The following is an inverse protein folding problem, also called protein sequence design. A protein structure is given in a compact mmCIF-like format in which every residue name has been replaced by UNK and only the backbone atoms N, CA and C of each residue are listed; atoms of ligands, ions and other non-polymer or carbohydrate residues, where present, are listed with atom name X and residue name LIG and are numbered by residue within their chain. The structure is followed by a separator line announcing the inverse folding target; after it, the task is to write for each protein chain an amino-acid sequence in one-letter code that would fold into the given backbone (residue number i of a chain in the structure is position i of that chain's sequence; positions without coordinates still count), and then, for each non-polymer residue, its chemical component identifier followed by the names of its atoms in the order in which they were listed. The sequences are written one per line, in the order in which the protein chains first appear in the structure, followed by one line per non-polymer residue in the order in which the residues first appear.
data_IF_161272166111
#
_entry.id   IF_161272166111
#
_cell.length_a   1.000
_cell.length_b   1.000
_cell.length_c   1.000
_cell.angle_alpha   90.00
_cell.angle_beta   90.00
_cell.angle_gamma   90.00
#
_symmetry.space_group_name_H-M   'P 1'
#
loop_
_entity.id
_entity.type
_entity.pdbx_description
1 polymer ?
#
# COMPACT_ATOMS: atom_id res chain seq x y z
N UNK A 1 117.33 43.77 -10.44
CA UNK A 1 116.61 42.53 -11.05
C UNK A 1 115.32 41.98 -10.28
N UNK A 2 114.62 42.81 -9.31
CA UNK A 2 113.93 42.28 -8.35
C UNK A 2 112.55 42.98 -8.59
N UNK A 3 112.03 44.51 -9.59
CA UNK A 3 111.20 44.43 -10.29
C UNK A 3 110.39 43.90 -11.52
N UNK A 4 111.41 42.67 -11.69
CA UNK A 4 110.51 41.49 -12.68
C UNK A 4 110.17 40.59 -11.97
N UNK A 5 110.48 40.09 -11.21
CA UNK A 5 109.85 38.95 -10.32
C UNK A 5 108.65 39.66 -9.69
N UNK A 6 108.80 40.65 -8.89
CA UNK A 6 107.26 41.47 -8.14
C UNK A 6 105.82 41.52 -9.64
N UNK A 7 106.57 41.61 -10.50
CA UNK A 7 105.66 42.04 -11.85
C UNK A 7 104.83 40.58 -12.07
N UNK A 8 105.83 39.68 -12.12
CA UNK A 8 105.30 38.30 -12.36
C UNK A 8 104.85 38.03 -10.77
N UNK A 9 105.10 38.01 -10.12
CA UNK A 9 104.36 37.50 -8.92
C UNK A 9 102.57 37.93 -8.69
N UNK A 10 103.17 39.76 -9.32
CA UNK A 10 101.68 40.13 -8.98
C UNK A 10 100.75 39.91 -10.54
N UNK A 11 100.93 39.36 -11.74
CA UNK A 11 100.27 38.96 -13.06
C UNK A 11 99.89 37.78 -12.24
N UNK A 12 100.76 36.23 -11.63
CA UNK A 12 99.79 35.08 -11.23
C UNK A 12 98.82 35.53 -10.35
N UNK A 13 98.79 36.55 -9.27
CA UNK A 13 97.96 36.90 -8.13
C UNK A 13 96.69 37.17 -9.04
N UNK A 14 96.72 38.07 -9.85
CA UNK A 14 95.52 38.72 -10.23
C UNK A 14 94.97 37.57 -11.86
N UNK A 15 95.59 37.11 -12.28
CA UNK A 15 95.10 35.61 -12.70
C UNK A 15 95.00 34.17 -11.76
N UNK A 16 95.16 34.09 -10.66
CA UNK A 16 94.49 33.84 -9.72
C UNK A 16 93.00 33.87 -8.77
N UNK A 17 93.18 35.50 -8.89
CA UNK A 17 92.21 35.94 -8.72
C UNK A 17 91.24 36.21 -9.52
N UNK A 18 91.57 36.32 -10.62
CA UNK A 18 90.42 36.03 -12.01
C UNK A 18 89.47 34.98 -12.22
N UNK A 19 90.62 33.68 -11.80
CA UNK A 19 90.08 32.56 -11.82
C UNK A 19 89.11 32.54 -10.57
N UNK A 20 89.05 32.84 -9.17
CA UNK A 20 88.41 32.54 -8.29
C UNK A 20 87.02 33.61 -8.16
N UNK A 21 87.34 34.86 -9.21
CA UNK A 21 85.99 35.34 -9.26
C UNK A 21 85.11 34.97 -10.31
N UNK A 22 85.71 34.25 -11.52
CA UNK A 22 84.79 33.45 -12.36
C UNK A 22 84.20 32.38 -11.44
N UNK A 23 84.77 31.12 -10.66
CA UNK A 23 84.43 30.09 -10.19
C UNK A 23 83.15 30.94 -9.25
N UNK A 24 83.28 31.91 -8.42
CA UNK A 24 82.27 32.59 -7.60
C UNK A 24 80.80 32.92 -8.35
N UNK A 25 81.33 33.31 -9.33
CA UNK A 25 80.36 34.03 -10.47
C UNK A 25 79.46 32.73 -11.00
N UNK A 26 79.90 31.23 -11.43
CA UNK A 26 79.75 30.23 -11.68
C UNK A 26 78.32 29.54 -10.93
N UNK A 27 79.19 29.94 -9.52
CA UNK A 27 78.42 29.46 -8.00
C UNK A 27 77.01 30.45 -8.09
N UNK A 28 77.29 31.64 -7.94
CA UNK A 28 76.27 32.54 -8.09
C UNK A 28 75.12 32.31 -9.05
N UNK A 29 75.56 32.06 -10.43
CA UNK A 29 74.27 31.69 -11.10
C UNK A 29 73.81 30.14 -11.24
N UNK A 30 74.35 29.37 -11.03
CA UNK A 30 73.86 27.92 -10.34
C UNK A 30 72.86 28.05 -9.35
N UNK A 31 73.33 28.75 -8.33
CA UNK A 31 73.02 28.82 -6.87
C UNK A 31 71.15 30.22 -7.43
N UNK A 32 71.50 30.76 -8.31
CA UNK A 32 70.51 31.75 -9.01
C UNK A 32 69.37 30.51 -9.83
N UNK A 33 69.82 29.75 -10.72
CA UNK A 33 68.91 29.04 -11.47
C UNK A 33 68.41 27.77 -10.53
N UNK A 34 69.09 27.09 -9.58
CA UNK A 34 68.58 26.06 -8.53
C UNK A 34 67.39 27.26 -7.59
N UNK A 35 67.70 28.67 -7.23
CA UNK A 35 66.85 29.28 -6.36
C UNK A 35 65.35 29.18 -7.25
N UNK A 36 65.43 29.78 -8.67
CA UNK A 36 64.47 29.99 -9.65
C UNK A 36 63.69 28.59 -9.84
N UNK A 37 64.29 27.81 -10.21
CA UNK A 37 63.96 26.06 -10.49
C UNK A 37 63.05 25.69 -9.05
N UNK A 38 63.52 25.61 -7.78
CA UNK A 38 62.63 25.54 -6.03
C UNK A 38 61.39 26.59 -6.11
N UNK A 39 61.74 27.79 -6.33
CA UNK A 39 60.74 28.90 -6.43
C UNK A 39 59.69 28.14 -7.24
N UNK A 40 59.81 28.06 -8.58
CA UNK A 40 58.79 27.47 -9.22
C UNK A 40 58.28 26.01 -8.73
N UNK A 41 58.92 24.94 -8.16
CA UNK A 41 58.28 23.81 -7.93
C UNK A 41 57.81 24.15 -6.80
N UNK A 42 57.66 25.11 -5.67
CA UNK A 42 57.28 25.60 -4.47
C UNK A 42 55.79 26.00 -5.30
N UNK A 43 55.85 26.80 -6.03
CA UNK A 43 54.46 27.74 -6.24
C UNK A 43 53.56 26.39 -6.86
N UNK A 44 54.46 25.45 -8.06
CA UNK A 44 53.33 24.82 -8.97
C UNK A 44 52.52 23.63 -7.36
N UNK A 45 53.60 23.61 -6.72
CA UNK A 45 53.08 22.68 -5.53
C UNK A 45 51.67 23.14 -4.73
N UNK A 46 51.76 24.30 -4.89
CA UNK A 46 51.28 25.58 -3.37
C UNK A 46 49.60 25.45 -4.57
N UNK A 47 49.70 25.52 -5.78
CA UNK A 47 48.74 25.42 -6.56
C UNK A 47 47.77 23.98 -6.52
N UNK A 48 48.81 23.31 -6.71
CA UNK A 48 48.07 21.91 -7.03
C UNK A 48 47.59 21.73 -5.37
N UNK A 49 47.99 21.80 -4.33
CA UNK A 49 47.48 22.09 -2.73
C UNK A 49 46.18 22.59 -2.39
N UNK A 50 46.57 24.36 -3.16
CA UNK A 50 45.31 24.75 -3.33
C UNK A 50 43.50 24.12 -4.14
N UNK A 51 44.31 23.70 -4.81
CA UNK A 51 43.08 23.04 -5.92
C UNK A 51 42.76 21.63 -5.23
N UNK A 52 43.09 20.93 -4.71
CA UNK A 52 43.07 19.89 -4.07
C UNK A 52 41.87 20.34 -2.47
N UNK A 53 42.12 21.65 -2.24
CA UNK A 53 41.71 21.69 -1.05
C UNK A 53 40.32 22.62 -1.21
N UNK A 54 40.22 22.91 -2.56
CA UNK A 54 38.92 23.64 -3.14
C UNK A 54 38.14 22.37 -3.22
N UNK A 55 38.87 21.38 -3.62
CA UNK A 55 37.87 20.31 -3.95
C UNK A 55 37.38 19.28 -3.26
N UNK A 56 38.04 19.06 -2.35
CA UNK A 56 37.86 18.46 -1.22
C UNK A 56 36.86 18.90 -0.14
N UNK A 57 37.01 20.82 0.15
CA UNK A 57 36.11 21.88 0.74
C UNK A 57 34.05 21.24 0.08
N UNK A 58 34.85 21.43 -1.17
CA UNK A 58 33.01 21.38 -1.93
C UNK A 58 32.44 19.97 -1.88
N UNK A 59 33.32 18.91 -2.25
CA UNK A 59 33.04 17.57 -1.33
C UNK A 59 32.31 17.14 -0.28
N UNK A 60 33.10 17.93 0.85
CA UNK A 60 32.51 17.89 1.89
C UNK A 60 31.07 18.41 2.45
N UNK A 61 30.74 19.66 1.19
CA UNK A 61 29.91 20.64 1.56
C UNK A 61 28.83 19.39 1.01
N UNK A 62 28.98 19.32 0.21
CA UNK A 62 27.92 18.32 -0.97
C UNK A 62 27.48 16.99 0.36
N UNK A 63 28.60 15.80 0.76
CA UNK A 63 28.26 15.16 1.46
C UNK A 63 27.57 15.43 2.45
N UNK A 64 27.89 16.74 3.25
CA UNK A 64 27.31 17.00 4.32
C UNK A 64 25.56 17.08 3.62
N UNK A 65 25.27 18.05 2.86
CA UNK A 65 23.91 18.37 2.22
C UNK A 65 23.21 16.99 2.47
N UNK A 66 23.56 15.78 1.48
CA UNK A 66 23.23 14.65 1.20
C UNK A 66 23.13 14.03 2.95
N UNK A 67 23.87 13.61 3.77
CA UNK A 67 23.51 13.56 5.08
C UNK A 67 22.30 14.05 5.67
N UNK A 68 22.15 15.67 5.70
CA UNK A 68 21.16 16.23 6.23
C UNK A 68 19.99 15.78 5.32
N UNK A 69 19.45 15.66 4.22
CA UNK A 69 18.43 15.07 3.61
C UNK A 69 18.45 13.97 3.97
N UNK A 70 19.05 12.93 3.99
CA UNK A 70 19.09 12.01 4.15
C UNK A 70 18.61 11.73 5.97
N UNK A 71 18.56 12.53 6.41
CA UNK A 71 18.38 12.51 7.88
C UNK A 71 17.20 13.19 8.09
N UNK A 72 16.87 13.94 7.27
CA UNK A 72 15.05 14.37 7.23
C UNK A 72 14.45 13.43 6.51
N UNK A 73 14.56 12.63 5.49
CA UNK A 73 13.76 11.78 4.87
C UNK A 73 13.96 10.78 6.19
N UNK A 74 14.39 10.34 6.93
CA UNK A 74 14.12 9.47 7.70
C UNK A 74 13.48 9.63 9.25
N UNK A 75 13.63 10.93 9.25
CA UNK A 75 12.91 11.09 10.59
C UNK A 75 11.03 11.73 9.75
N UNK A 76 11.13 12.09 8.13
CA UNK A 76 9.87 12.23 7.49
C UNK A 76 9.11 10.80 7.93
N UNK A 77 9.92 9.66 7.28
CA UNK A 77 9.33 8.18 7.36
C UNK A 77 9.20 7.34 8.22
N UNK A 78 10.08 7.95 9.66
CA UNK A 78 9.73 7.85 11.14
C UNK A 78 8.40 7.95 11.58
N UNK A 79 7.80 9.22 11.55
CA UNK A 79 6.54 10.50 11.66
C UNK A 79 5.24 9.34 10.92
N UNK A 80 5.72 9.08 9.50
CA UNK A 80 4.89 8.57 8.80
C UNK A 80 4.62 7.35 9.36
N UNK A 81 5.18 6.52 9.59
CA UNK A 81 5.21 5.06 10.04
C UNK A 81 3.93 4.78 10.59
N UNK A 82 3.94 5.54 12.12
CA UNK A 82 2.74 5.04 13.11
C UNK A 82 0.90 5.53 11.78
N UNK A 83 1.09 6.53 11.64
CA UNK A 83 -0.05 6.53 10.23
C UNK A 83 -0.29 5.47 9.49
N UNK A 84 0.54 4.87 8.97
CA UNK A 84 0.64 3.49 8.01
C UNK A 84 0.02 2.58 8.78
N UNK A 85 1.14 2.30 10.06
CA UNK A 85 0.10 0.93 10.80
C UNK A 85 -1.07 1.39 11.51
N UNK A 86 -1.61 2.57 11.95
CA UNK A 86 -2.74 2.89 12.26
C UNK A 86 -4.01 2.47 11.28
N UNK A 87 -3.78 2.94 9.93
CA UNK A 87 -4.23 2.72 8.48
C UNK A 87 -4.68 1.33 8.32
N UNK A 88 -3.88 0.38 8.03
CA UNK A 88 -3.62 -0.62 8.41
C UNK A 88 -4.18 -1.45 8.87
N UNK A 89 -4.43 -1.00 10.59
CA UNK A 89 -5.09 -1.97 11.40
C UNK A 89 -6.43 -1.55 11.24
N UNK A 90 -6.81 -0.21 10.75
CA UNK A 90 -8.06 0.24 10.34
C UNK A 90 -8.44 -0.79 8.79
N UNK A 91 -8.38 -0.66 8.12
CA UNK A 91 -8.26 -1.76 7.29
C UNK A 91 -8.29 -3.31 7.24
N UNK A 92 -7.45 -4.01 8.22
CA UNK A 92 -7.60 -5.01 8.67
C UNK A 92 -8.99 -5.29 9.48
N UNK A 93 -9.36 -4.05 10.72
CA UNK A 93 -10.76 -4.37 11.23
C UNK A 93 -12.46 -4.37 9.95
N UNK A 94 -11.77 -3.21 9.56
CA UNK A 94 -12.93 -3.08 8.39
C UNK A 94 -13.06 -4.58 7.68
N UNK A 95 -12.06 -5.29 6.92
CA UNK A 95 -12.29 -6.26 6.20
C UNK A 95 -12.97 -7.52 7.35
N UNK A 96 -12.60 -7.47 8.73
CA UNK A 96 -13.10 -8.79 9.20
C UNK A 96 -14.52 -8.36 9.36
N UNK A 97 -15.08 -7.18 9.84
CA UNK A 97 -16.34 -7.22 9.87
C UNK A 97 -17.29 -6.84 8.65
N UNK A 98 -16.69 -6.88 7.83
CA UNK A 98 -17.22 -6.92 6.48
C UNK A 98 -17.71 -8.56 5.57
N UNK A 99 -16.59 -9.49 6.67
CA UNK A 99 -16.48 -10.90 6.70
C UNK A 99 -17.78 -11.44 7.50
N UNK A 100 -17.72 -10.32 8.89
CA UNK A 100 -18.77 -11.13 9.81
C UNK A 100 -20.29 -10.98 9.21
N UNK A 101 -20.69 -9.29 8.96
CA UNK A 101 -21.60 -9.37 8.03
C UNK A 101 -22.41 -10.13 6.77
N UNK A 102 -21.18 -10.69 6.34
CA UNK A 102 -21.42 -11.58 5.28
C UNK A 102 -21.69 -13.24 5.46
N UNK A 103 -21.26 -13.00 5.96
CA UNK A 103 -21.38 -14.63 7.38
C UNK A 103 -22.62 -14.41 7.73
N UNK A 104 -23.42 -13.36 8.72
CA UNK A 104 -24.45 -12.66 9.64
C UNK A 104 -25.72 -13.09 8.11
N UNK A 105 -25.53 -12.40 7.18
CA UNK A 105 -26.54 -12.06 5.79
C UNK A 105 -26.73 -13.42 5.52
N UNK A 106 -25.78 -14.48 5.16
CA UNK A 106 -25.98 -15.69 4.85
C UNK A 106 -26.34 -17.09 5.81
N UNK A 107 -26.28 -16.28 7.18
CA UNK A 107 -26.98 -17.20 7.98
C UNK A 107 -28.61 -16.63 7.66
N UNK A 108 -28.84 -15.62 7.68
CA UNK A 108 -30.26 -15.05 7.51
C UNK A 108 -30.82 -15.72 6.22
N UNK A 109 -30.54 -15.81 5.13
CA UNK A 109 -30.77 -16.47 4.08
C UNK A 109 -31.24 -17.74 3.78
N UNK A 110 -30.08 -18.17 5.08
CA UNK A 110 -30.41 -19.60 5.56
C UNK A 110 -31.53 -19.98 6.31
N UNK A 111 -31.60 -19.32 7.22
CA UNK A 111 -32.77 -19.54 8.16
C UNK A 111 -34.45 -19.00 6.96
N UNK A 112 -34.41 -18.07 6.51
CA UNK A 112 -35.50 -17.71 5.72
C UNK A 112 -35.97 -18.73 4.79
N UNK A 113 -34.56 -19.61 3.92
CA UNK A 113 -35.30 -20.34 3.12
C UNK A 113 -35.68 -21.62 3.64
N UNK A 114 -34.89 -22.23 5.26
CA UNK A 114 -35.57 -23.13 5.81
C UNK A 114 -37.25 -22.63 6.15
N UNK A 115 -36.99 -21.77 6.62
CA UNK A 115 -38.66 -21.61 7.02
C UNK A 115 -39.75 -21.54 6.13
N UNK A 116 -39.28 -21.30 4.77
CA UNK A 116 -40.17 -21.05 3.64
C UNK A 116 -40.28 -22.62 3.68
N UNK A 117 -39.17 -23.57 3.19
CA UNK A 117 -39.31 -24.96 2.99
C UNK A 117 -39.98 -25.72 3.84
N UNK A 118 -40.18 -24.99 5.25
CA UNK A 118 -41.39 -25.52 6.30
C UNK A 118 -42.42 -25.44 6.22
N UNK A 119 -42.63 -24.37 5.44
CA UNK A 119 -44.18 -23.58 5.02
C UNK A 119 -44.60 -24.46 4.24
N UNK A 120 -43.80 -24.46 2.96
CA UNK A 120 -44.21 -24.93 1.59
C UNK A 120 -44.64 -26.79 1.97
N UNK A 121 -43.61 -27.38 3.17
CA UNK A 121 -43.69 -28.55 3.42
C UNK A 121 -45.34 -28.90 4.11
N UNK A 122 -45.21 -27.65 5.09
CA UNK A 122 -46.83 -27.97 5.72
C UNK A 122 -47.65 -27.76 4.94
N UNK A 123 -48.15 -26.66 4.01
CA UNK A 123 -48.86 -26.37 2.85
C UNK A 123 -49.05 -27.40 2.30
N UNK A 124 -48.11 -27.93 1.85
CA UNK A 124 -47.89 -29.57 0.63
C UNK A 124 -48.84 -30.21 1.41
N UNK A 125 -48.63 -30.65 3.15
CA UNK A 125 -49.19 -31.78 3.49
C UNK A 125 -50.94 -31.58 3.70
N UNK A 126 -51.34 -30.11 4.23
CA UNK A 126 -52.70 -29.78 4.70
C UNK A 126 -53.00 -29.81 3.34
N UNK A 127 -53.17 -29.57 2.25
CA UNK A 127 -53.27 -29.34 1.07
C UNK A 127 -53.58 -30.97 0.42
N UNK A 128 -52.96 -32.09 0.97
CA UNK A 128 -52.84 -33.54 0.24
C UNK A 128 -54.09 -33.72 1.45
N UNK A 129 -54.04 -33.58 2.37
CA UNK A 129 -54.67 -34.57 3.86
C UNK A 129 -56.10 -33.75 3.16
N UNK A 130 -56.60 -32.21 3.34
CA UNK A 130 -58.15 -31.04 2.91
C UNK A 130 -58.12 -31.57 1.74
N UNK A 131 -57.53 -32.04 0.67
CA UNK A 131 -57.96 -31.45 -0.95
C UNK A 131 -58.07 -30.23 -1.22
N UNK A 132 -57.77 -29.63 -0.53
CA UNK A 132 -58.21 -27.45 -0.01
C UNK A 132 -56.57 -27.22 -1.16
N UNK A 133 -57.00 -26.39 -2.00
CA UNK A 133 -55.43 -25.37 -2.69
C UNK A 133 -56.32 -23.78 -2.79
N UNK A 134 -55.65 -22.88 -2.19
CA UNK A 134 -55.68 -21.71 -1.94
C UNK A 134 -55.51 -21.49 -3.39
N UNK A 135 -56.05 -20.39 -3.89
CA UNK A 135 -55.27 -19.12 -4.78
C UNK A 135 -54.75 -18.10 -4.14
N UNK A 136 -53.56 -18.24 -3.80
CA UNK A 136 -52.84 -17.34 -3.39
C UNK A 136 -52.09 -16.31 -4.16
N UNK A 137 -52.87 -15.64 -5.89
CA UNK A 137 -53.02 -14.36 -6.69
C UNK A 137 -53.76 -13.81 -6.42
N UNK A 138 -54.92 -14.27 -6.09
CA UNK A 138 -56.71 -13.57 -5.64
C UNK A 138 -56.34 -12.57 -4.57
N UNK A 139 -56.86 -11.03 -4.69
CA UNK A 139 -57.14 -10.62 -3.30
C UNK A 139 -57.93 -11.46 -2.16
N UNK A 140 -58.49 -12.00 -2.92
CA UNK A 140 -59.81 -12.47 -2.27
C UNK A 140 -59.25 -14.57 -1.82
N UNK A 141 -60.13 -14.54 -0.26
CA UNK A 141 -59.75 -15.75 -0.27
C UNK A 141 -60.99 -16.68 -1.00
N UNK A 142 -59.75 -17.43 -2.23
CA UNK A 142 -60.76 -18.19 -2.98
C UNK A 142 -59.97 -19.62 -3.36
N UNK A 143 -60.26 -20.35 -3.87
CA UNK A 143 -60.01 -21.57 -3.97
C UNK A 143 -60.23 -23.06 -4.64
N UNK A 144 -59.81 -24.04 -4.68
CA UNK A 144 -60.48 -25.54 -4.94
C UNK A 144 -60.56 -26.16 -4.12
N UNK A 145 -61.33 -27.54 -3.79
CA UNK A 145 -61.17 -28.55 -3.31
C UNK A 145 -61.20 -30.13 -4.27
N UNK A 146 -60.52 -30.69 -4.14
CA UNK A 146 -59.73 -31.91 -4.98
C UNK A 146 -60.04 -32.78 -4.21
N UNK A 147 -61.13 -33.64 -4.29
CA UNK A 147 -61.05 -35.01 -3.53
C UNK A 147 -61.35 -36.18 -3.91
N UNK A 148 -60.89 -37.13 -4.68
CA UNK A 148 -60.70 -37.80 -5.59
C UNK A 148 -61.16 -37.36 -7.29
N UNK A 149 -62.04 -38.00 -8.00
CA UNK A 149 -62.30 -37.51 -9.06
C UNK A 149 -63.05 -35.92 -9.37
N UNK A 150 -63.41 -35.87 -8.30
CA UNK A 150 -64.20 -34.45 -7.85
C UNK A 150 -63.47 -33.37 -7.27
N UNK A 151 -63.97 -31.97 -8.10
CA UNK A 151 -63.10 -30.73 -8.03
C UNK A 151 -63.98 -29.40 -7.80
N UNK A 152 -63.93 -28.66 -6.99
CA UNK A 152 -65.37 -27.65 -6.72
C UNK A 152 -64.27 -27.02 -5.85
N UNK A 153 -64.91 -25.21 -6.52
CA UNK A 153 -64.29 -23.95 -6.48
C UNK A 153 -65.25 -23.55 -5.36
N UNK A 154 -64.42 -22.96 -4.70
CA UNK A 154 -65.17 -22.12 -3.17
C UNK A 154 -64.60 -20.66 -3.31
N UNK A 155 -65.28 -19.79 -2.67
CA UNK A 155 -65.07 -18.36 -2.55
C UNK A 155 -65.31 -18.00 -0.88
N UNK A 156 -64.27 -17.43 0.04
CA UNK A 156 -64.85 -17.34 1.32
C UNK A 156 -64.89 -15.47 1.51
N UNK A 157 -66.20 -15.15 1.89
CA UNK A 157 -66.71 -13.90 1.91
C UNK A 157 -66.31 -13.10 3.32
N UNK A 158 -66.07 -13.89 4.75
CA UNK A 158 -65.75 -13.49 5.42
C UNK A 158 -64.81 -14.05 6.22
N UNK A 159 -63.45 -14.34 6.39
CA UNK A 159 -62.42 -15.34 6.84
C UNK A 159 -62.79 -15.08 8.52
N UNK A 160 -62.46 -16.39 8.71
CA UNK A 160 -62.65 -16.47 10.46
C UNK A 160 -63.88 -16.56 11.03
N UNK A 161 -65.24 -16.08 10.19
CA UNK A 161 -66.32 -16.36 10.68
C UNK A 161 -66.65 -18.09 11.11
N UNK A 162 -67.29 -18.19 11.93
CA UNK A 162 -68.08 -19.46 12.40
C UNK A 162 -68.80 -20.04 10.91
N UNK A 163 -69.49 -19.40 10.72
CA UNK A 163 -70.24 -19.43 9.08
C UNK A 163 -69.65 -20.06 7.74
N UNK A 164 -68.35 -18.57 7.87
CA UNK A 164 -67.82 -19.32 6.80
C UNK A 164 -66.66 -20.81 6.98
N UNK A 165 -66.38 -21.42 8.12
CA UNK A 165 -65.92 -22.42 8.39
C UNK A 165 -67.25 -23.58 8.22
N UNK A 166 -68.22 -23.67 8.44
CA UNK A 166 -69.11 -24.41 8.23
C UNK A 166 -69.80 -24.91 6.76
N UNK A 167 -69.44 -23.91 5.70
CA UNK A 167 -69.84 -23.49 4.61
C UNK A 167 -68.60 -24.23 3.47
N UNK A 168 -67.38 -23.69 4.40
CA UNK A 168 -66.23 -24.42 3.99
C UNK A 168 -66.42 -26.27 4.07
N UNK A 169 -66.36 -26.81 5.22
CA UNK A 169 -67.36 -28.27 5.63
C UNK A 169 -67.92 -28.90 4.53
N UNK A 170 -69.15 -28.18 4.58
CA UNK A 170 -69.88 -28.77 3.63
C UNK A 170 -69.55 -28.61 1.96
N UNK A 171 -68.86 -28.07 1.88
CA UNK A 171 -68.03 -28.38 0.26
C UNK A 171 -67.50 -29.45 0.35
N UNK A 172 -66.37 -29.77 1.67
CA UNK A 172 -65.75 -30.87 1.71
C UNK A 172 -66.61 -32.23 1.34
N UNK A 173 -68.03 -31.47 2.56
CA UNK A 173 -68.52 -33.23 2.56
C UNK A 173 -69.32 -33.12 1.15
N UNK A 174 -69.63 -32.54 0.80
CA UNK A 174 -69.91 -32.48 -0.56
C UNK A 174 -68.73 -33.21 -1.31
N UNK A 175 -67.71 -33.08 -1.81
CA UNK A 175 -66.93 -33.58 -2.43
C UNK A 175 -66.72 -35.09 -1.81
N UNK A 176 -66.64 -35.42 -0.62
CA UNK A 176 -66.52 -36.38 -0.20
C UNK A 176 -67.92 -37.67 -0.43
N UNK A 177 -68.72 -37.09 -0.94
CA UNK A 177 -70.08 -38.14 -1.17
C UNK A 177 -70.76 -38.04 -0.07
N UNK A 178 -70.27 -37.54 1.31
CA UNK A 178 -71.28 -37.74 2.62
C UNK A 178 -72.92 -36.69 2.17
N UNK A 179 -73.97 -37.35 1.53
CA UNK A 179 -75.07 -36.69 2.04
C UNK A 179 -76.13 -36.68 3.29
N UNK A 180 -76.04 -35.47 4.04
CA UNK A 180 -76.88 -35.37 5.56
C UNK A 180 -78.08 -35.43 4.76
N UNK A 181 -78.35 -37.24 4.93
CA UNK A 181 -79.48 -37.55 5.35
C UNK A 181 -79.51 -39.40 5.25
N UNK A 182 -78.35 -39.82 5.31
CA UNK A 182 -78.88 -41.37 5.44
C UNK A 182 -78.40 -41.82 6.74
N UNK A 183 -79.10 -41.63 7.31
CA UNK A 183 -78.88 -43.04 9.17
C UNK A 183 -79.90 -42.73 9.78
#
# INVERSE_FOLDING_TARGET
MEARQEQALLRRAADSEARFQRIIEAKHRSLGEKQTQLQTQVAAAEEALRREKETALELQTEVSLERWELQQNAKSLSNLWPDIEDNSAAVQSAHTKVLELRHEAQEHLQDEKQRLEIASSLYEFYAVVSGIRWDMESEQMEGYIAIGEKARAFKVEKPGSKESADALWAEIEACCGFEPGQS
#
